data_IF_444191006402
#
_entry.id   IF_444191006402
#
_cell.length_a   1.000
_cell.length_b   1.000
_cell.length_c   1.000
_cell.angle_alpha   90.00
_cell.angle_beta   90.00
_cell.angle_gamma   90.00
#
_symmetry.space_group_name_H-M   'P 1'
#
loop_
_entity.id
_entity.type
_entity.pdbx_description
1 polymer ?
#
# COMPACT_ATOMS: atom_id res chain seq x y z
N UNK A 1 28.13 -11.60 -7.42
CA UNK A 1 27.27 -11.40 -7.37
C UNK A 1 26.12 -12.31 -7.35
N UNK A 2 25.41 -13.13 -6.24
CA UNK A 2 24.87 -14.00 -6.28
C UNK A 2 22.82 -13.41 -7.04
N UNK A 3 22.70 -14.25 -7.82
CA UNK A 3 21.20 -14.00 -8.53
C UNK A 3 20.39 -14.41 -7.84
N UNK A 4 19.56 -13.19 -5.99
CA UNK A 4 18.74 -13.87 -6.02
C UNK A 4 17.63 -13.27 -7.04
N UNK A 5 16.80 -14.46 -7.13
CA UNK A 5 15.41 -14.50 -7.94
C UNK A 5 14.64 -13.97 -7.19
N UNK A 6 14.92 -14.31 -5.74
CA UNK A 6 13.42 -14.00 -5.06
C UNK A 6 13.82 -13.43 -3.89
N UNK A 7 13.42 -12.28 -3.00
CA UNK A 7 13.56 -11.78 -2.08
C UNK A 7 12.79 -11.27 -1.18
N UNK A 8 11.34 -11.18 -1.56
CA UNK A 8 10.15 -10.86 -0.49
C UNK A 8 9.12 -12.02 -0.77
N UNK A 9 8.18 -12.03 1.15
CA UNK A 9 7.13 -12.53 0.97
C UNK A 9 6.63 -12.85 -0.06
N UNK A 10 5.67 -12.09 -0.34
CA UNK A 10 5.11 -12.18 -1.61
C UNK A 10 5.55 -12.40 -2.87
N UNK A 11 6.87 -12.76 -3.52
CA UNK A 11 6.67 -13.31 -4.85
C UNK A 11 6.66 -15.09 -4.14
N UNK A 12 6.85 -15.48 -3.32
CA UNK A 12 6.63 -17.15 -2.74
C UNK A 12 5.53 -17.19 -3.83
N UNK A 13 5.25 -18.57 -4.93
CA UNK A 13 4.40 -18.94 -5.37
C UNK A 13 3.58 -19.59 -4.55
N UNK A 14 1.99 -19.21 -4.84
CA UNK A 14 1.15 -20.05 -3.93
C UNK A 14 1.01 -21.28 -3.92
N UNK A 15 1.61 -21.70 -4.69
CA UNK A 15 2.11 -24.01 -4.39
C UNK A 15 2.85 -23.72 -3.30
N UNK A 16 3.90 -23.03 -2.96
CA UNK A 16 4.75 -23.15 -2.15
C UNK A 16 3.69 -22.50 -0.69
N UNK A 17 3.11 -21.48 -0.62
CA UNK A 17 2.16 -21.26 0.34
C UNK A 17 1.14 -22.03 1.10
N UNK A 18 0.41 -23.13 -0.06
CA UNK A 18 -0.46 -24.14 0.13
C UNK A 18 0.42 -25.03 0.75
N UNK A 19 2.11 -25.67 0.41
CA UNK A 19 2.52 -26.79 1.22
C UNK A 19 3.25 -26.13 2.70
N UNK A 20 3.23 -24.59 2.63
CA UNK A 20 3.23 -24.70 4.01
C UNK A 20 2.35 -24.60 4.87
N UNK A 21 1.11 -24.19 4.44
CA UNK A 21 0.32 -24.40 4.90
C UNK A 21 -0.47 -25.25 5.57
N UNK A 22 -0.43 -26.57 4.58
CA UNK A 22 -0.53 -28.01 4.72
C UNK A 22 -0.01 -28.41 6.33
N UNK A 23 1.53 -27.99 6.47
CA UNK A 23 2.43 -28.69 7.13
C UNK A 23 2.48 -27.86 8.19
N UNK A 24 1.74 -26.39 8.46
CA UNK A 24 1.80 -25.73 9.81
C UNK A 24 0.30 -25.43 10.11
N UNK A 25 -0.70 -25.55 9.71
CA UNK A 25 -2.05 -25.38 10.12
C UNK A 25 -1.93 -26.27 11.17
N UNK A 26 -2.04 -27.87 10.81
CA UNK A 26 -2.30 -28.51 11.63
C UNK A 26 -1.60 -28.64 12.92
N UNK A 27 -2.70 -28.85 13.79
CA UNK A 27 -1.88 -29.05 14.90
C UNK A 27 -1.64 -27.44 15.87
N UNK A 28 -1.77 -26.04 14.95
CA UNK A 28 -1.42 -25.19 15.08
C UNK A 28 -0.10 -24.54 15.17
N UNK A 29 0.91 -25.34 14.86
CA UNK A 29 2.40 -25.57 14.21
C UNK A 29 2.31 -23.86 13.79
N UNK A 30 1.62 -23.44 12.91
CA UNK A 30 1.97 -21.70 12.59
C UNK A 30 2.45 -20.97 13.65
N UNK A 31 2.01 -21.00 15.08
CA UNK A 31 1.64 -19.81 16.08
C UNK A 31 3.26 -20.30 16.28
N UNK A 32 4.13 -20.95 16.46
CA UNK A 32 5.66 -20.96 16.39
C UNK A 32 5.99 -19.93 15.47
N UNK A 33 6.36 -19.90 14.63
CA UNK A 33 6.24 -18.69 13.89
C UNK A 33 6.22 -17.04 14.26
N UNK A 34 5.33 -16.91 15.12
CA UNK A 34 4.99 -15.59 16.10
C UNK A 34 6.21 -15.53 16.91
N UNK A 35 6.65 -17.04 17.41
CA UNK A 35 7.71 -16.67 18.63
C UNK A 35 8.54 -16.48 18.17
N UNK A 36 9.52 -16.73 17.35
CA UNK A 36 10.53 -16.56 16.70
C UNK A 36 10.50 -14.99 15.54
N UNK A 37 9.49 -14.17 15.51
CA UNK A 37 9.51 -13.22 15.06
C UNK A 37 8.97 -11.85 16.10
N UNK A 38 10.40 -10.88 16.44
CA UNK A 38 9.78 -10.31 17.27
C UNK A 38 8.88 -9.11 16.96
N UNK A 39 8.82 -8.91 16.09
CA UNK A 39 7.49 -7.92 15.58
C UNK A 39 6.10 -8.20 15.31
N UNK A 40 5.84 -9.88 15.89
CA UNK A 40 4.20 -10.30 15.97
C UNK A 40 3.95 -9.95 17.20
N UNK A 41 2.77 -9.72 17.23
CA UNK A 41 2.28 -9.01 18.51
C UNK A 41 1.28 -10.17 18.70
N UNK A 42 0.82 -9.85 19.78
CA UNK A 42 -0.67 -11.33 20.00
C UNK A 42 -1.54 -11.01 19.26
N UNK A 43 -2.38 -9.19 19.00
CA UNK A 43 -3.08 -9.19 18.03
C UNK A 43 -3.21 -9.84 16.56
N UNK A 44 -2.00 -9.55 16.27
CA UNK A 44 -1.39 -10.76 14.70
C UNK A 44 -1.88 -12.23 14.94
N UNK A 45 -1.35 -12.88 16.18
CA UNK A 45 -1.86 -14.06 16.49
C UNK A 45 -3.11 -14.32 16.44
N UNK A 46 -3.86 -13.21 17.36
CA UNK A 46 -5.58 -13.77 17.31
C UNK A 46 -6.25 -13.64 15.97
N UNK A 47 -5.85 -12.55 15.44
CA UNK A 47 -6.29 -12.11 13.82
C UNK A 47 -6.21 -13.18 12.82
N UNK A 48 -4.80 -14.27 12.74
CA UNK A 48 -4.55 -15.24 12.23
C UNK A 48 -5.27 -16.08 12.86
N UNK A 49 -5.34 -16.26 13.81
CA UNK A 49 -6.07 -17.70 14.60
C UNK A 49 -8.25 -17.63 14.25
N UNK A 50 -8.44 -16.17 13.81
CA UNK A 50 -9.41 -16.02 13.43
C UNK A 50 -9.70 -16.22 11.91
N UNK A 51 -8.49 -15.84 11.19
CA UNK A 51 -8.96 -15.68 10.12
C UNK A 51 -8.42 -17.32 9.64
N UNK A 52 -8.10 -18.17 10.45
CA UNK A 52 -7.97 -19.92 10.24
C UNK A 52 -9.52 -20.95 10.68
N UNK A 53 -10.42 -19.45 10.44
CA UNK A 53 -11.72 -20.44 10.31
C UNK A 53 -12.29 -20.15 8.98
N UNK A 54 -11.76 -19.56 8.32
CA UNK A 54 -11.77 -19.86 6.80
C UNK A 54 -11.42 -19.71 6.19
N UNK A 55 -9.86 -19.87 6.19
CA UNK A 55 -8.48 -20.00 5.53
C UNK A 55 -7.72 -20.42 5.86
N UNK A 56 -6.15 -20.73 5.78
CA UNK A 56 -5.12 -21.22 6.32
C UNK A 56 -4.55 -20.08 7.00
N UNK A 57 -4.27 -20.13 8.07
CA UNK A 57 -4.11 -19.04 9.65
C UNK A 57 -2.46 -19.12 9.05
N UNK A 58 -1.51 -20.16 8.40
CA UNK A 58 0.07 -20.17 7.88
C UNK A 58 -0.15 -18.92 7.32
N UNK A 59 -0.69 -19.24 5.98
CA UNK A 59 -1.04 -17.75 5.22
C UNK A 59 -0.75 -16.73 5.42
N UNK A 60 -2.09 -16.57 6.66
CA UNK A 60 -2.21 -15.51 7.26
C UNK A 60 -1.03 -14.79 7.82
N UNK A 61 -0.25 -15.38 8.70
CA UNK A 61 1.26 -15.58 9.48
C UNK A 61 2.08 -15.03 8.26
N UNK A 62 1.99 -15.40 6.98
CA UNK A 62 3.09 -15.29 5.94
C UNK A 62 3.08 -13.77 6.00
N UNK A 63 1.55 -13.86 5.59
CA UNK A 63 1.26 -12.52 4.94
C UNK A 63 1.66 -11.26 5.61
N UNK A 64 1.19 -11.49 6.72
CA UNK A 64 1.59 -10.30 8.08
C UNK A 64 3.51 -10.28 7.70
N UNK A 65 3.74 -11.49 8.28
CA UNK A 65 5.50 -10.97 8.09
C UNK A 65 5.66 -10.10 6.99
N UNK A 66 5.16 -10.52 5.96
CA UNK A 66 5.65 -9.67 4.53
C UNK A 66 5.55 -8.12 4.77
N UNK A 67 4.32 -8.33 5.75
CA UNK A 67 3.68 -6.50 5.76
C UNK A 67 4.65 -5.75 6.59
N UNK A 68 5.26 -6.46 7.64
CA UNK A 68 6.14 -5.84 8.20
C UNK A 68 7.42 -6.01 7.94
N UNK A 69 7.87 -6.32 6.99
CA UNK A 69 9.11 -6.13 6.03
C UNK A 69 10.19 -7.17 6.07
N UNK A 70 9.48 -8.82 6.40
CA UNK A 70 10.11 -10.06 6.69
C UNK A 70 10.57 -9.96 5.07
N UNK A 71 11.61 -10.88 5.08
CA UNK A 71 11.98 -11.04 3.22
C UNK A 71 11.81 -12.82 3.40
N UNK A 72 11.69 -13.76 2.41
CA UNK A 72 11.48 -14.91 2.50
C UNK A 72 13.09 -15.39 3.14
N UNK A 73 13.97 -14.91 3.16
CA UNK A 73 15.64 -15.66 3.82
C UNK A 73 15.09 -15.46 5.42
N UNK A 74 14.08 -14.24 6.14
CA UNK A 74 14.10 -14.22 7.42
C UNK A 74 12.99 -15.19 7.50
N UNK A 75 11.89 -15.73 6.85
CA UNK A 75 10.65 -16.48 6.87
C UNK A 75 11.70 -17.98 6.94
N UNK A 76 12.94 -18.23 6.33
CA UNK A 76 13.76 -19.43 6.24
C UNK A 76 14.13 -19.64 7.34
N UNK A 77 15.28 -18.54 8.21
CA UNK A 77 16.02 -18.34 9.62
C UNK A 77 14.39 -18.53 10.58
N UNK A 78 13.46 -17.82 10.19
CA UNK A 78 12.28 -18.47 11.16
C UNK A 78 11.67 -19.78 11.44
N UNK A 79 11.40 -20.42 10.17
CA UNK A 79 11.48 -21.48 10.21
C UNK A 79 12.77 -22.98 10.98
N UNK A 80 13.61 -22.41 10.37
CA UNK A 80 14.96 -23.34 11.10
C UNK A 80 14.65 -23.29 12.13
N UNK A 81 14.68 -21.56 12.96
CA UNK A 81 14.59 -21.35 14.71
C UNK A 81 13.31 -22.48 15.50
N UNK A 82 12.16 -22.70 14.79
CA UNK A 82 10.93 -23.19 15.06
C UNK A 82 11.25 -25.21 14.88
N UNK A 83 12.27 -25.30 13.93
CA UNK A 83 12.68 -26.78 13.44
C UNK A 83 11.74 -27.59 12.59
N UNK A 84 11.07 -26.33 12.00
CA UNK A 84 10.28 -26.53 11.06
C UNK A 84 11.01 -27.30 9.40
N UNK A 85 11.74 -27.83 9.08
CA UNK A 85 12.40 -28.55 8.73
C UNK A 85 12.47 -29.03 7.12
N UNK A 86 10.87 -29.91 7.30
CA UNK A 86 10.09 -29.99 5.99
C UNK A 86 9.57 -28.73 5.09
N UNK A 87 9.33 -27.77 5.95
CA UNK A 87 9.07 -26.28 5.57
C UNK A 87 9.74 -25.52 4.64
N UNK A 88 11.12 -26.11 5.28
CA UNK A 88 12.04 -25.11 4.80
C UNK A 88 12.89 -25.97 3.14
N UNK A 89 12.41 -26.87 3.20
CA UNK A 89 12.66 -28.02 2.10
C UNK A 89 11.94 -27.31 0.93
N UNK A 90 10.48 -26.84 1.37
CA UNK A 90 9.75 -25.56 0.03
C UNK A 90 10.26 -24.62 -0.42
N UNK A 91 11.02 -24.23 0.17
CA UNK A 91 11.94 -22.82 0.51
C UNK A 91 13.01 -22.74 -0.07
N UNK A 92 13.82 -23.79 -0.37
CA UNK A 92 15.52 -24.02 -0.61
C UNK A 92 15.65 -23.33 -1.98
N UNK A 93 14.80 -23.47 -3.04
CA UNK A 93 15.15 -23.04 -4.24
C UNK A 93 14.40 -21.35 -4.69
N UNK A 94 14.62 -20.73 -3.36
CA UNK A 94 13.95 -19.32 -2.94
C UNK A 94 15.05 -18.62 -1.86
N UNK A 95 15.71 -18.80 -1.56
CA UNK A 95 17.16 -18.57 -0.41
C UNK A 95 18.29 -19.02 -0.77
N UNK A 96 19.33 -17.67 -0.45
CA UNK A 96 20.73 -17.92 -0.57
C UNK A 96 20.92 -19.14 -0.60
N UNK A 97 22.12 -20.05 -1.24
CA UNK A 97 22.86 -21.90 -0.75
C UNK A 97 23.64 -21.46 0.48
N UNK A 98 23.85 -20.16 0.83
CA UNK A 98 24.27 -20.34 2.30
C UNK A 98 23.81 -20.48 3.48
N UNK A 99 22.01 -20.36 2.67
CA UNK A 99 21.02 -20.60 4.11
C UNK A 99 21.10 -21.86 4.61
N UNK A 100 21.52 -22.89 3.36
CA UNK A 100 21.06 -24.05 3.83
C UNK A 100 21.71 -25.33 4.87
N UNK A 101 23.01 -24.09 5.40
CA UNK A 101 23.33 -24.71 6.26
C UNK A 101 23.07 -24.87 7.86
N UNK A 102 21.47 -23.76 7.79
CA UNK A 102 20.58 -24.16 8.93
C UNK A 102 20.03 -25.42 8.96
N UNK A 103 19.69 -26.26 7.75
CA UNK A 103 19.16 -27.33 7.96
C UNK A 103 20.05 -28.59 8.97
N UNK A 104 21.36 -28.67 8.84
CA UNK A 104 22.16 -29.22 9.24
C UNK A 104 22.56 -28.57 11.01
N UNK A 105 22.10 -27.38 10.93
CA UNK A 105 22.52 -26.62 12.74
C UNK A 105 21.67 -27.32 13.11
N UNK A 106 20.48 -27.00 13.11
CA UNK A 106 19.79 -26.88 13.77
C UNK A 106 18.80 -28.63 14.18
N UNK A 107 19.15 -29.42 13.13
CA UNK A 107 18.76 -30.61 13.48
C UNK A 107 19.34 -31.51 14.82
N UNK A 108 20.75 -30.63 14.90
CA UNK A 108 21.60 -31.40 15.77
C UNK A 108 21.19 -30.58 16.98
N UNK A 109 20.39 -29.49 17.37
CA UNK A 109 19.96 -28.49 18.49
C UNK A 109 18.86 -29.56 19.05
N UNK A 110 19.03 -30.01 20.26
CA UNK A 110 18.11 -30.85 20.99
C UNK A 110 16.50 -30.15 21.53
N UNK A 111 15.93 -30.98 22.07
CA UNK A 111 14.20 -31.00 22.32
C UNK A 111 13.88 -30.38 23.67
N UNK A 112 15.24 -29.37 24.55
CA UNK A 112 14.91 -28.40 25.29
C UNK A 112 14.40 -26.72 24.87
N UNK A 113 14.84 -26.72 23.71
CA UNK A 113 14.64 -25.31 23.35
C UNK A 113 12.68 -25.57 22.60
N UNK A 114 12.29 -26.46 22.50
CA UNK A 114 10.97 -26.88 22.09
C UNK A 114 10.03 -26.73 23.49
N UNK A 115 10.70 -26.94 24.70
CA UNK A 115 10.28 -26.75 25.79
C UNK A 115 10.28 -25.49 26.42
N UNK A 116 10.99 -24.75 26.05
CA UNK A 116 11.51 -23.15 26.46
C UNK A 116 10.45 -22.53 25.38
N UNK A 117 10.34 -22.94 24.57
CA UNK A 117 9.01 -22.42 23.52
C UNK A 117 8.37 -22.62 23.70
N UNK A 118 7.61 -23.56 24.04
CA UNK A 118 6.13 -23.54 24.70
C UNK A 118 5.76 -23.21 26.22
N UNK A 119 6.73 -22.92 27.03
CA UNK A 119 6.46 -22.03 28.15
C UNK A 119 6.80 -20.28 27.95
N UNK A 120 7.34 -19.87 26.82
CA UNK A 120 7.39 -18.73 26.43
C UNK A 120 6.02 -18.59 25.59
N UNK A 121 5.34 -19.40 25.13
CA UNK A 121 4.26 -19.52 24.44
C UNK A 121 2.71 -18.78 25.58
N UNK A 122 2.93 -19.75 26.69
CA UNK A 122 2.07 -20.01 27.54
C UNK A 122 2.09 -18.42 28.44
N UNK A 123 3.10 -17.54 28.64
CA UNK A 123 3.28 -16.12 29.08
C UNK A 123 3.37 -15.34 28.25
N UNK A 124 2.82 -15.50 27.13
CA UNK A 124 1.78 -14.78 25.82
C UNK A 124 0.34 -14.34 26.04
N UNK A 125 -0.18 -15.57 26.68
CA UNK A 125 -1.20 -15.41 26.85
C UNK A 125 -1.52 -14.57 28.19
N UNK A 126 -2.10 -13.51 27.71
CA UNK A 126 -2.12 -12.34 29.56
C UNK A 126 -3.03 -12.52 30.08
N UNK A 127 -3.41 -13.08 31.13
CA UNK A 127 -4.59 -12.91 32.05
C UNK A 127 -5.62 -12.72 31.95
N UNK A 128 -6.46 -13.21 30.86
CA UNK A 128 -7.93 -13.96 30.98
C UNK A 128 -8.49 -13.65 32.37
N UNK A 129 -8.84 -12.55 33.18
CA UNK A 129 -9.99 -12.31 33.95
C UNK A 129 -9.56 -10.89 34.50
N UNK A 130 -10.68 -9.92 35.01
CA UNK A 130 -10.71 -9.01 35.85
C UNK A 130 -9.92 -7.72 36.05
N UNK A 131 -9.85 -6.88 36.14
CA UNK A 131 -11.34 -6.22 36.47
C UNK A 131 -10.82 -4.42 36.07
N UNK A 132 -12.43 -3.44 36.29
CA UNK A 132 -12.14 -2.39 35.48
C UNK A 132 -11.69 -1.60 36.55
N UNK A 133 -11.22 -0.52 36.77
CA UNK A 133 -11.47 0.87 37.31
C UNK A 133 -10.32 2.01 37.38
N UNK A 134 -10.23 3.24 37.90
CA UNK A 134 -9.48 4.48 37.10
C UNK A 134 -8.70 5.11 37.87
N UNK A 135 -7.72 6.12 37.35
CA UNK A 135 -7.02 6.97 38.50
C UNK A 135 -7.24 8.50 37.93
N UNK A 136 -8.13 9.12 38.82
CA UNK A 136 -8.28 10.64 39.09
C UNK A 136 -7.51 11.77 38.33
N UNK A 137 -7.95 12.66 38.20
CA UNK A 137 -7.43 14.10 37.60
C UNK A 137 -6.66 14.88 39.09
N UNK A 138 -5.28 15.03 39.20
CA UNK A 138 -5.23 16.13 39.77
C UNK A 138 -4.72 17.52 38.87
N UNK A 139 -5.47 18.52 39.53
CA UNK A 139 -5.43 20.28 39.20
C UNK A 139 -4.08 21.07 39.45
N UNK A 140 -3.87 21.72 39.02
CA UNK A 140 -3.26 22.62 39.05
C UNK A 140 -3.12 24.00 37.97
N UNK A 141 -3.65 25.21 38.33
CA UNK A 141 -3.85 25.89 37.56
C UNK A 141 -2.63 26.80 36.86
N UNK A 142 -2.61 27.42 35.32
CA UNK A 142 -2.21 28.42 35.34
C UNK A 142 -2.37 28.79 33.66
N UNK A 143 -3.37 29.86 33.71
CA UNK A 143 -3.70 30.64 32.57
C UNK A 143 -2.99 30.72 31.37
N UNK A 144 -4.24 30.19 30.14
CA UNK A 144 -4.39 31.25 29.08
C UNK A 144 -3.29 30.85 27.85
N UNK A 145 -2.81 30.03 27.75
CA UNK A 145 -2.29 29.71 26.44
C UNK A 145 -2.62 27.96 26.43
N UNK A 146 -3.19 27.15 26.07
CA UNK A 146 -3.02 26.13 25.64
C UNK A 146 -4.55 25.27 25.22
N UNK A 147 -5.41 25.58 23.90
CA UNK A 147 -6.67 25.18 23.41
C UNK A 147 -6.02 24.36 22.24
N UNK A 148 -4.78 25.03 21.76
CA UNK A 148 -4.79 24.27 20.25
C UNK A 148 -3.82 22.63 20.79
N UNK A 149 -3.49 22.45 22.11
CA UNK A 149 -2.89 21.43 22.43
C UNK A 149 -3.39 20.40 22.51
N UNK A 150 -4.00 19.94 22.99
CA UNK A 150 -5.44 19.21 23.27
C UNK A 150 -5.38 17.87 22.09
N UNK A 151 -5.96 18.52 20.79
CA UNK A 151 -6.18 17.28 19.88
C UNK A 151 -4.70 16.85 19.42
N UNK A 152 -3.22 17.21 19.75
CA UNK A 152 -2.50 17.09 19.64
C UNK A 152 -1.77 15.91 20.47
N UNK A 153 -2.70 15.87 21.89
CA UNK A 153 -2.38 15.06 23.21
C UNK A 153 -3.04 13.64 22.70
N UNK A 154 -4.57 13.68 22.63
CA UNK A 154 -5.43 12.57 22.20
C UNK A 154 -4.63 11.86 21.22
N UNK A 155 -4.49 12.25 20.17
CA UNK A 155 -3.97 11.85 19.00
C UNK A 155 -2.79 11.48 19.16
N UNK A 156 -1.96 11.90 20.29
CA UNK A 156 -0.35 11.19 20.54
C UNK A 156 -0.36 10.00 21.13
N UNK A 157 -1.67 9.42 21.74
CA UNK A 157 -1.67 8.46 22.36
C UNK A 157 -1.86 7.37 21.25
N UNK A 158 -2.71 7.66 20.43
CA UNK A 158 -3.36 6.86 19.29
C UNK A 158 -2.08 6.46 18.25
N UNK A 159 -1.34 8.02 18.03
CA UNK A 159 0.04 8.13 17.48
C UNK A 159 1.02 7.16 17.86
N UNK A 160 1.03 7.36 19.40
CA UNK A 160 2.55 6.46 19.41
C UNK A 160 2.14 5.10 19.35
N UNK A 161 1.16 4.58 19.63
CA UNK A 161 0.72 3.07 19.38
C UNK A 161 0.79 2.11 17.91
N UNK A 162 0.41 3.22 17.24
CA UNK A 162 0.50 3.42 15.49
C UNK A 162 1.88 3.30 15.34
N UNK A 163 2.85 3.96 15.91
CA UNK A 163 4.27 4.69 15.83
C UNK A 163 5.04 3.69 15.95
N UNK A 164 5.02 2.85 17.06
CA UNK A 164 6.56 2.16 17.70
C UNK A 164 7.49 1.82 16.75
N UNK A 165 7.31 1.61 15.66
CA UNK A 165 7.68 1.41 14.79
C UNK A 165 8.44 2.18 13.10
N UNK A 166 8.14 3.66 13.65
CA UNK A 166 8.43 4.69 12.56
C UNK A 166 9.38 5.91 13.44
N UNK A 167 10.36 5.98 12.82
CA UNK A 167 11.01 7.17 13.16
C UNK A 167 11.00 8.74 13.15
N UNK A 168 10.63 8.47 14.13
CA UNK A 168 10.54 10.56 14.43
C UNK A 168 11.86 10.98 14.59
N UNK A 169 11.44 11.70 13.81
CA UNK A 169 12.69 12.89 13.10
C UNK A 169 13.05 14.65 14.02
N UNK A 170 13.37 14.65 14.33
CA UNK A 170 13.79 16.16 15.15
C UNK A 170 13.48 17.46 13.87
N UNK A 171 12.36 18.51 13.99
CA UNK A 171 11.98 19.47 13.25
C UNK A 171 13.62 20.10 12.48
N UNK A 172 14.62 20.29 13.67
CA UNK A 172 15.87 20.92 12.84
C UNK A 172 16.23 20.42 12.09
N UNK A 173 16.45 19.09 12.05
CA UNK A 173 16.87 17.84 10.94
C UNK A 173 16.36 18.53 9.68
N UNK A 174 14.96 18.56 9.26
CA UNK A 174 13.90 18.96 8.67
C UNK A 174 14.22 20.35 7.59
N UNK A 175 14.77 21.38 8.73
CA UNK A 175 15.03 22.80 8.55
C UNK A 175 16.53 22.56 7.62
N UNK A 176 18.01 21.70 8.29
CA UNK A 176 18.88 21.93 7.28
C UNK A 176 18.91 20.93 6.05
N UNK A 177 17.71 19.74 6.52
CA UNK A 177 18.05 18.97 4.84
C UNK A 177 17.40 19.94 4.27
N UNK A 178 16.17 20.58 4.08
CA UNK A 178 15.63 21.29 2.97
C UNK A 178 16.01 22.87 3.48
N UNK A 179 17.20 23.37 3.54
CA UNK A 179 17.74 24.75 3.75
C UNK A 179 16.88 25.85 4.02
N UNK A 180 15.84 25.32 4.72
CA UNK A 180 15.38 25.95 5.14
C UNK A 180 14.03 26.10 4.87
N UNK A 181 13.49 25.02 4.12
CA UNK A 181 11.98 25.13 3.21
C UNK A 181 12.45 26.07 1.99
N UNK A 182 13.65 25.91 1.62
CA UNK A 182 13.82 27.10 0.55
C UNK A 182 12.80 26.92 -0.89
N UNK A 183 12.10 27.82 -1.39
CA UNK A 183 11.66 27.57 -2.91
C UNK A 183 12.15 26.84 -3.55
N UNK A 184 13.71 26.96 -3.83
CA UNK A 184 14.26 26.09 -4.89
C UNK A 184 14.23 24.87 -4.81
N UNK A 185 14.03 24.05 -3.09
CA UNK A 185 13.92 22.11 -3.08
C UNK A 185 12.20 21.74 -3.36
N UNK A 186 11.73 23.11 -3.79
CA UNK A 186 9.77 22.42 -3.99
C UNK A 186 10.01 21.44 -5.15
N UNK A 187 9.45 20.40 -4.59
CA UNK A 187 8.91 19.29 -5.81
C UNK A 187 7.31 19.33 -6.51
N UNK A 188 6.52 19.98 -5.36
CA UNK A 188 5.29 20.15 -5.48
C UNK A 188 4.27 21.22 -4.51
N UNK A 189 3.53 21.45 -4.88
CA UNK A 189 2.73 22.65 -4.14
C UNK A 189 1.16 21.52 -4.42
N UNK A 190 0.37 21.02 -3.15
CA UNK A 190 -1.06 20.39 -3.28
C UNK A 190 -1.98 20.89 -1.99
N UNK A 191 -3.24 20.26 -2.08
CA UNK A 191 -3.82 20.35 -1.24
C UNK A 191 -4.11 20.41 0.17
N UNK A 192 -2.75 19.43 0.54
CA UNK A 192 -1.95 19.39 1.40
C UNK A 192 -0.75 19.62 2.52
N UNK A 193 -0.41 20.34 1.43
CA UNK A 193 0.80 20.63 1.68
C UNK A 193 1.82 21.00 0.62
N UNK A 194 3.12 21.53 0.82
CA UNK A 194 3.94 21.31 0.05
C UNK A 194 5.29 20.27 0.29
N UNK A 195 5.35 19.79 -0.57
CA UNK A 195 6.76 18.37 -0.97
C UNK A 195 7.89 19.73 -1.37
N UNK A 196 9.10 19.25 -0.58
CA UNK A 196 10.27 19.82 -0.21
C UNK A 196 11.15 18.46 -0.63
N UNK A 197 12.19 18.94 -1.80
CA UNK A 197 13.31 17.75 -1.77
C UNK A 197 14.18 17.97 -0.41
N UNK A 198 14.97 17.22 -0.16
CA UNK A 198 16.07 17.24 1.01
C UNK A 198 16.94 16.30 0.92
N UNK A 199 18.19 16.88 1.66
CA UNK A 199 19.37 15.63 1.77
C UNK A 199 19.32 15.36 3.39
N UNK A 200 18.78 13.97 3.62
CA UNK A 200 18.90 13.54 5.11
C UNK A 200 19.36 12.52 5.52
N UNK A 201 20.52 12.25 6.30
CA UNK A 201 20.98 11.51 6.48
C UNK A 201 21.70 10.14 5.07
N UNK A 202 22.72 11.45 4.48
CA UNK A 202 23.03 11.15 3.34
C UNK A 202 22.26 10.30 2.35
N UNK A 203 21.00 10.37 2.06
CA UNK A 203 20.22 10.07 1.16
C UNK A 203 19.15 11.45 0.53
N UNK A 204 18.65 11.45 -0.80
CA UNK A 204 17.83 12.61 -0.94
C UNK A 204 16.00 11.97 -0.53
N UNK A 205 15.25 12.60 0.04
CA UNK A 205 13.81 12.79 0.49
C UNK A 205 13.55 13.79 -0.23
N UNK A 206 11.80 13.09 0.22
CA UNK A 206 10.71 13.82 0.15
C UNK A 206 10.14 14.22 1.20
N UNK A 207 9.96 15.45 1.68
CA UNK A 207 9.85 15.94 3.06
C UNK A 207 8.46 16.97 2.35
N UNK A 208 7.29 16.44 2.96
CA UNK A 208 6.43 16.60 2.76
C UNK A 208 5.67 17.35 4.24
N UNK A 209 5.17 18.73 3.96
CA UNK A 209 5.51 19.63 5.17
C UNK A 209 4.19 20.28 5.13
N UNK A 210 3.39 19.91 6.05
CA UNK A 210 1.67 19.82 6.14
C UNK A 210 1.40 21.39 6.68
N UNK A 211 1.22 22.35 5.67
CA UNK A 211 1.05 23.54 5.97
C UNK A 211 -0.72 23.44 6.29
N UNK A 212 -1.25 24.43 7.54
CA UNK A 212 -2.26 24.83 7.77
C UNK A 212 -2.35 26.27 7.21
N UNK A 213 -3.99 26.21 6.43
CA UNK A 213 -3.98 27.57 5.83
C UNK A 213 -4.16 28.70 6.13
N UNK A 214 -3.35 29.57 5.36
CA UNK A 214 -3.36 30.74 6.62
C UNK A 214 -4.72 31.30 7.01
N UNK A 215 -5.13 32.18 8.18
CA UNK A 215 -6.22 31.92 8.46
C UNK A 215 -7.80 32.64 8.14
N UNK A 216 -8.00 32.73 6.79
CA UNK A 216 -8.99 33.01 5.85
C UNK A 216 -9.92 31.83 5.64
N UNK A 217 -9.76 30.68 6.14
CA UNK A 217 -10.80 29.90 5.51
C UNK A 217 -11.14 28.37 6.76
N UNK A 218 -12.66 28.79 6.87
CA UNK A 218 -13.04 28.35 8.34
C UNK A 218 -12.24 26.99 8.65
N UNK A 219 -12.06 26.84 9.93
CA UNK A 219 -11.96 25.73 10.96
C UNK A 219 -11.89 23.89 10.18
N UNK A 220 -13.15 23.76 9.55
CA UNK A 220 -13.33 22.66 9.00
C UNK A 220 -12.63 22.05 7.96
N UNK A 221 -11.97 22.41 6.98
CA UNK A 221 -10.91 22.32 6.28
C UNK A 221 -9.60 22.03 6.37
N UNK A 222 -9.39 22.87 7.71
CA UNK A 222 -7.87 22.68 8.57
C UNK A 222 -7.93 21.08 9.06
N UNK A 223 -9.25 20.87 9.69
CA UNK A 223 -9.33 19.34 10.37
C UNK A 223 -9.15 18.22 9.15
N UNK A 224 -9.34 18.55 8.10
CA UNK A 224 -9.65 17.65 7.21
C UNK A 224 -7.94 17.42 6.47
N UNK A 225 -7.37 17.84 6.33
CA UNK A 225 -6.04 18.05 5.62
C UNK A 225 -5.02 17.04 6.71
N UNK A 226 -5.04 17.59 8.30
CA UNK A 226 -4.51 16.85 9.71
C UNK A 226 -5.16 15.50 9.69
N UNK A 227 -6.51 15.47 9.21
CA UNK A 227 -6.96 13.88 9.25
C UNK A 227 -6.39 12.77 8.36
N UNK A 228 -6.75 13.68 7.30
CA UNK A 228 -6.06 13.03 6.01
C UNK A 228 -4.27 12.69 6.53
N UNK A 229 -3.60 13.49 6.64
CA UNK A 229 -2.08 13.14 7.07
C UNK A 229 -2.04 12.41 7.99
N UNK A 230 -2.92 12.24 9.21
CA UNK A 230 -2.70 10.74 10.11
C UNK A 230 -2.87 10.13 9.66
N UNK A 231 -4.02 10.07 8.84
CA UNK A 231 -4.55 8.45 8.19
C UNK A 231 -3.44 8.11 7.37
N UNK A 232 -2.93 8.96 6.39
CA UNK A 232 -1.67 8.75 6.05
C UNK A 232 -0.70 7.89 6.59
N UNK A 233 0.33 8.56 7.81
CA UNK A 233 0.64 8.50 8.82
C UNK A 233 0.27 6.96 9.85
N UNK A 234 -0.56 6.73 9.91
CA UNK A 234 -1.20 5.33 10.20
C UNK A 234 -1.35 4.42 8.99
N UNK A 235 -1.61 4.62 8.15
CA UNK A 235 -1.75 3.58 6.85
C UNK A 235 -0.09 3.17 6.63
N UNK A 236 0.43 3.72 6.26
CA UNK A 236 2.09 3.64 5.94
C UNK A 236 3.49 3.22 6.80
N UNK A 237 3.13 3.42 7.92
CA UNK A 237 3.53 2.63 9.57
C UNK A 237 3.07 1.38 9.68
N UNK A 238 2.13 1.14 9.25
CA UNK A 238 1.42 -0.38 9.17
C UNK A 238 1.93 -1.15 8.42
N UNK A 239 1.50 -1.08 6.95
CA UNK A 239 1.75 -1.73 5.70
C UNK A 239 3.06 -1.07 4.74
N UNK A 240 3.63 -2.08 4.93
CA UNK A 240 5.06 -1.94 3.62
C UNK A 240 4.69 -2.56 2.31
N UNK A 241 5.08 -1.96 1.14
CA UNK A 241 5.15 -2.84 0.42
C UNK A 241 6.16 -2.71 -0.65
N UNK A 242 7.20 -3.15 -1.68
CA UNK A 242 7.99 -2.22 -2.69
C UNK A 242 7.04 -1.67 -3.81
N UNK A 243 5.74 -1.60 -3.82
CA UNK A 243 5.08 -0.74 -4.83
C UNK A 243 4.17 0.36 -3.90
N UNK A 244 4.49 0.57 -2.76
CA UNK A 244 3.63 1.59 -2.05
C UNK A 244 4.80 2.51 -1.54
N UNK A 245 4.81 3.89 -2.04
CA UNK A 245 5.64 4.75 -1.03
C UNK A 245 6.25 4.60 0.42
N UNK A 246 7.63 4.48 0.32
CA UNK A 246 7.94 4.41 1.88
C UNK A 246 8.19 5.81 2.57
N UNK A 247 7.73 5.28 3.37
CA UNK A 247 7.97 6.66 4.91
C UNK A 247 8.63 6.06 5.88
N UNK A 248 10.10 6.99 5.90
CA UNK A 248 10.98 6.65 6.58
C UNK A 248 10.92 7.29 7.79
N UNK A 249 10.06 8.45 7.82
CA UNK A 249 9.78 8.64 9.68
C UNK A 249 9.10 10.01 9.27
N UNK A 250 8.27 10.64 10.64
CA UNK A 250 7.50 11.96 11.05
C UNK A 250 8.63 12.72 11.45
N UNK A 251 8.09 13.81 11.55
CA UNK A 251 8.46 15.00 12.43
C UNK A 251 7.17 15.76 12.96
N UNK A 252 6.99 16.54 14.49
CA UNK A 252 5.66 16.75 15.16
C UNK A 252 6.27 17.40 16.48
N UNK A 253 7.40 17.89 16.40
CA UNK A 253 8.19 18.58 17.67
C UNK A 253 8.15 19.90 16.86
N UNK A 254 7.99 20.14 15.48
CA UNK A 254 8.02 21.63 14.62
C UNK A 254 6.59 22.14 14.48
N UNK A 255 6.58 23.47 14.07
CA UNK A 255 5.41 24.24 13.90
C UNK A 255 4.37 23.39 13.27
N UNK A 256 4.83 22.59 12.19
CA UNK A 256 3.76 22.51 11.50
C UNK A 256 4.75 20.70 11.42
N UNK A 257 3.55 20.01 11.47
CA UNK A 257 3.52 18.68 10.79
C UNK A 257 4.55 18.07 9.77
N UNK A 258 5.30 17.25 9.49
CA UNK A 258 6.14 17.01 8.53
C UNK A 258 6.22 15.43 8.24
N UNK A 259 6.07 14.93 6.99
CA UNK A 259 6.33 13.87 6.90
C UNK A 259 7.60 13.67 5.95
N UNK A 260 8.46 12.16 5.74
CA UNK A 260 9.62 11.63 4.87
C UNK A 260 9.62 10.83 4.35
N UNK A 261 9.84 10.88 3.78
CA UNK A 261 9.37 9.54 2.39
C UNK A 261 10.79 9.36 1.86
N UNK A 262 10.78 8.36 0.95
CA UNK A 262 11.36 8.31 -0.14
C UNK A 262 11.07 8.99 -1.45
N UNK A 263 12.67 9.78 -1.64
CA UNK A 263 13.01 10.31 -2.96
C UNK A 263 12.03 9.75 -4.63
N UNK A 264 11.41 10.74 -5.47
CA UNK A 264 11.04 9.54 -6.46
C UNK A 264 11.78 10.47 -7.54
N UNK A 265 12.92 10.10 -8.10
CA UNK A 265 13.68 11.05 -9.54
C UNK A 265 12.99 11.00 -10.41
N UNK A 266 11.94 10.47 -10.69
CA UNK A 266 10.98 10.40 -12.29
C UNK A 266 9.90 11.10 -11.90
N UNK A 267 9.34 11.86 -10.59
CA UNK A 267 7.91 12.44 -10.07
C UNK A 267 7.01 11.31 -10.43
N UNK A 268 5.87 12.00 -11.21
CA UNK A 268 4.53 10.82 -11.04
C UNK A 268 4.37 10.31 -12.49
N UNK A 269 3.54 9.40 -12.37
CA UNK A 269 3.48 8.84 -13.86
C UNK A 269 2.51 9.79 -14.48
N UNK A 270 1.48 10.81 -14.29
CA UNK A 270 0.86 11.68 -14.93
C UNK A 270 1.81 12.92 -15.47
N UNK A 271 3.04 13.55 -14.76
CA UNK A 271 3.95 14.20 -15.57
C UNK A 271 4.59 13.01 -16.57
N UNK A 272 5.04 11.79 -16.51
CA UNK A 272 5.86 11.27 -16.96
C UNK A 272 4.79 10.66 -18.85
N UNK A 273 3.73 10.82 -18.93
CA UNK A 273 2.59 10.36 -19.58
C UNK A 273 2.43 12.06 -20.22
N UNK A 274 2.54 13.31 -19.67
CA UNK A 274 2.78 14.40 -20.02
C UNK A 274 3.78 14.96 -21.01
N UNK A 275 4.99 14.49 -20.40
CA UNK A 275 6.16 14.95 -20.82
C UNK A 275 6.55 15.70 -19.99
N UNK A 276 6.15 16.37 -18.97
CA UNK A 276 6.54 17.14 -18.05
C UNK A 276 8.00 17.54 -18.37
N UNK A 277 9.37 18.61 -18.23
CA UNK A 277 10.38 19.03 -17.67
C UNK A 277 10.83 18.17 -19.10
N UNK A 278 9.94 18.32 -20.50
CA UNK A 278 10.73 17.52 -21.68
C UNK A 278 11.34 15.92 -21.66
N UNK A 279 10.87 15.30 -20.71
CA UNK A 279 10.90 13.95 -20.39
C UNK A 279 10.74 13.16 -21.67
N UNK A 280 11.22 11.67 -22.19
CA UNK A 280 11.22 11.22 -22.87
C UNK A 280 9.56 10.41 -22.36
N UNK A 281 8.52 9.73 -23.60
CA UNK A 281 7.33 9.38 -23.38
C UNK A 281 7.92 7.99 -22.64
N UNK A 282 6.81 7.58 -21.81
CA UNK A 282 7.15 6.08 -20.83
C UNK A 282 6.94 5.21 -22.52
N UNK A 283 8.13 3.84 -22.19
CA UNK A 283 7.65 2.84 -23.30
C UNK A 283 7.13 2.29 -22.79
N UNK A 284 6.36 1.39 -23.96
CA UNK A 284 5.70 0.17 -23.73
C UNK A 284 5.79 -0.58 -22.12
N UNK A 285 7.44 -1.12 -21.90
CA UNK A 285 7.93 -2.01 -21.01
C UNK A 285 7.17 -0.99 -19.85
N UNK A 286 7.90 0.08 -19.70
CA UNK A 286 7.77 0.33 -18.71
C UNK A 286 6.38 0.96 -18.26
N UNK A 287 5.19 1.47 -19.35
CA UNK A 287 3.89 1.33 -18.71
C UNK A 287 3.56 -0.11 -18.29
N UNK A 288 3.91 -0.95 -18.97
CA UNK A 288 3.75 -2.32 -18.05
C UNK A 288 4.25 -2.84 -17.16
N UNK A 289 5.54 -2.23 -16.65
CA UNK A 289 5.95 -2.58 -15.37
C UNK A 289 5.48 -1.21 -14.25
N UNK A 290 4.79 -0.74 -14.70
CA UNK A 290 4.02 0.08 -13.86
C UNK A 290 2.41 -0.39 -13.72
N UNK A 291 1.86 -0.72 -14.79
CA UNK A 291 0.62 -1.24 -14.65
C UNK A 291 0.94 -2.57 -13.79
N UNK A 292 1.77 -4.03 -13.44
CA UNK A 292 2.06 -4.84 -12.79
C UNK A 292 2.10 -4.57 -11.03
N UNK A 293 3.12 -3.23 -11.57
CA UNK A 293 3.67 -2.91 -9.58
C UNK A 293 2.27 -2.30 -9.37
N UNK A 294 1.58 -1.62 -9.72
CA UNK A 294 0.15 -1.18 -8.57
C UNK A 294 -0.57 -1.70 -9.04
N UNK A 295 -1.10 -3.06 -9.21
CA UNK A 295 -1.61 -4.34 -9.59
C UNK A 295 -1.36 -5.34 -8.04
N UNK A 296 -0.21 -5.20 -7.93
CA UNK A 296 0.75 -5.66 -6.21
C UNK A 296 0.35 -4.79 -5.51
N UNK A 297 0.73 -3.89 -5.51
CA UNK A 297 0.07 -2.82 -4.57
C UNK A 297 -1.32 -3.36 -4.13
N UNK A 298 -2.43 -2.88 -4.67
CA UNK A 298 -4.05 -3.15 -4.75
C UNK A 298 -3.83 -4.57 -4.20
N UNK A 299 -3.57 -5.20 -4.64
CA UNK A 299 -3.64 -6.76 -4.11
C UNK A 299 -3.41 -6.96 -2.81
N UNK A 300 -1.85 -6.39 -2.47
CA UNK A 300 -1.59 -6.55 -1.24
C UNK A 300 -2.77 -5.93 -0.24
N UNK A 301 -2.48 -4.28 -0.60
CA UNK A 301 -3.97 -3.82 0.11
C UNK A 301 -5.33 -4.25 0.26
N UNK A 302 -5.64 -4.94 -0.54
CA UNK A 302 -7.24 -5.52 -0.78
C UNK A 302 -7.23 -6.83 0.28
N UNK A 303 -5.92 -7.86 0.05
CA UNK A 303 -6.21 -9.01 0.65
C UNK A 303 -5.90 -9.21 1.87
N UNK A 304 -5.44 -7.87 2.99
CA UNK A 304 -4.82 -8.02 3.98
C UNK A 304 -5.60 -9.11 4.76
N UNK A 305 -5.07 -9.74 5.83
CA UNK A 305 -5.91 -10.44 6.90
C UNK A 305 -6.68 -10.37 7.79
N UNK A 306 -6.50 -8.97 8.31
CA UNK A 306 -7.20 -8.48 9.47
C UNK A 306 -8.61 -7.48 8.80
N UNK A 307 -8.03 -6.77 7.72
CA UNK A 307 -9.34 -5.78 7.09
C UNK A 307 -8.43 -5.57 5.69
N UNK A 308 -9.25 -5.25 4.91
CA UNK A 308 -8.94 -4.62 3.53
C UNK A 308 -8.74 -3.06 3.52
N UNK A 309 -7.95 -2.54 2.88
CA UNK A 309 -7.30 -1.30 3.31
C UNK A 309 -8.04 -0.70 1.40
N UNK A 310 -9.09 0.56 1.31
CA UNK A 310 -9.46 1.10 0.37
C UNK A 310 -8.84 2.37 0.40
N UNK A 311 -7.80 2.55 -0.48
CA UNK A 311 -6.74 4.00 -0.82
C UNK A 311 -7.93 4.80 -1.42
N UNK A 312 -8.89 4.72 -2.06
CA UNK A 312 -9.93 6.21 -2.41
C UNK A 312 -9.77 6.94 -3.48
N UNK A 313 -8.23 7.06 -3.77
CA UNK A 313 -7.51 7.88 -4.70
C UNK A 313 -6.31 7.79 -5.69
N UNK A 314 -7.09 6.61 -5.91
CA UNK A 314 -5.92 6.09 -6.85
C UNK A 314 -5.79 6.60 -8.44
N UNK A 315 -5.02 6.99 -8.95
CA UNK A 315 -4.69 8.16 -9.87
C UNK A 315 -3.39 8.09 -10.54
N UNK A 316 -2.87 8.60 -11.59
CA UNK A 316 -1.39 8.85 -11.97
C UNK A 316 -1.02 9.67 -11.43
N UNK A 317 -1.23 10.64 -11.06
CA UNK A 317 -0.59 11.85 -10.21
C UNK A 317 0.13 10.94 -8.76
N UNK A 318 -0.77 10.05 -8.26
CA UNK A 318 -0.22 9.28 -6.95
C UNK A 318 0.61 8.09 -6.94
N UNK A 319 0.59 7.62 -8.05
CA UNK A 319 1.98 7.11 -8.45
C UNK A 319 3.24 7.48 -9.33
N UNK A 320 4.29 7.42 -8.41
CA UNK A 320 5.72 8.12 -8.32
C UNK A 320 6.58 7.18 -9.41
N UNK A 321 7.38 7.33 -9.86
CA UNK A 321 8.47 6.48 -10.17
C UNK A 321 10.14 6.54 -9.58
N UNK A 322 10.37 5.77 -9.21
CA UNK A 322 11.69 5.42 -8.54
C UNK A 322 12.91 6.02 -9.48
N UNK A 323 14.08 5.98 -8.93
CA UNK A 323 15.29 6.37 -10.30
C UNK A 323 15.45 4.98 -11.39
N UNK A 324 15.02 3.87 -10.89
CA UNK A 324 14.99 3.17 -11.67
C UNK A 324 13.76 2.62 -12.74
N UNK A 325 12.78 3.68 -12.30
CA UNK A 325 11.10 3.56 -13.01
C UNK A 325 10.10 2.47 -12.77
N UNK A 326 10.56 2.20 -11.09
CA UNK A 326 9.85 1.51 -10.48
C UNK A 326 8.53 2.48 -9.68
N UNK A 327 6.88 1.60 -10.08
CA UNK A 327 6.41 2.39 -9.52
C UNK A 327 6.13 2.08 -7.93
N UNK A 328 5.40 3.58 -7.48
CA UNK A 328 5.33 3.18 -6.24
C UNK A 328 3.60 4.46 -5.74
N UNK A 329 2.76 3.59 -5.10
CA UNK A 329 1.74 4.13 -5.21
C UNK A 329 1.66 5.15 -3.81
N UNK A 330 1.38 6.32 -3.84
CA UNK A 330 1.52 7.09 -2.36
C UNK A 330 0.00 7.88 -2.38
N UNK A 331 0.04 8.69 -1.36
CA UNK A 331 -0.95 9.44 -0.97
C UNK A 331 -1.63 8.95 -0.29
N UNK A 332 -2.03 8.32 0.73
CA UNK A 332 -3.16 7.24 1.38
C UNK A 332 -3.36 8.19 2.88
N UNK A 333 -3.95 9.14 2.04
CA UNK A 333 -4.52 10.45 3.16
C UNK A 333 -5.98 10.39 3.19
N UNK A 334 -6.54 9.87 2.14
CA UNK A 334 -8.31 9.23 1.80
C UNK A 334 -8.51 7.80 2.08
N UNK A 335 -7.14 7.09 2.77
CA UNK A 335 -7.16 5.69 2.40
C UNK A 335 -8.24 5.11 3.65
N UNK A 336 -9.22 4.11 3.87
CA UNK A 336 -9.96 3.67 5.07
C UNK A 336 -9.86 2.00 5.09
N UNK A 337 -9.66 1.80 6.12
CA UNK A 337 -9.60 0.68 6.71
C UNK A 337 -10.94 0.18 6.77
N UNK A 338 -11.12 -1.24 6.00
CA UNK A 338 -12.76 -1.63 5.76
C UNK A 338 -12.64 -3.13 6.47
N UNK A 339 -13.40 -3.70 7.36
CA UNK A 339 -13.25 -5.05 8.35
C UNK A 339 -14.58 -5.78 7.51
N UNK A 340 -14.06 -6.28 6.93
CA UNK A 340 -14.96 -7.33 6.31
C UNK A 340 -15.82 -8.58 7.54
N UNK A 341 -17.01 -8.61 7.70
CA UNK A 341 -17.61 -9.01 8.52
C UNK A 341 -17.83 -10.60 8.48
N UNK A 342 -16.51 -11.32 8.24
CA UNK A 342 -16.71 -12.71 7.24
C UNK A 342 -17.84 -13.49 8.05
N UNK A 343 -18.84 -13.15 8.53
CA UNK A 343 -19.76 -14.21 9.31
C UNK A 343 -21.47 -13.88 8.45
N UNK A 344 -21.18 -13.42 7.36
CA UNK A 344 -22.42 -13.14 6.73
C UNK A 344 -22.19 -13.02 5.12
N UNK A 345 -22.38 -14.22 4.09
CA UNK A 345 -22.36 -14.01 2.93
C UNK A 345 -22.76 -12.62 2.07
N UNK A 346 -22.76 -11.61 2.47
CA UNK A 346 -22.90 -10.13 1.76
C UNK A 346 -21.89 -9.45 2.42
N UNK A 347 -21.22 -9.33 1.57
CA UNK A 347 -20.27 -7.87 1.87
C UNK A 347 -21.35 -6.57 1.14
N UNK A 348 -21.71 -6.01 2.75
CA UNK A 348 -22.58 -4.69 3.11
C UNK A 348 -21.98 -3.66 2.89
N UNK A 349 -22.16 -3.23 1.35
CA UNK A 349 -21.49 -1.75 0.89
C UNK A 349 -21.05 -0.70 2.02
N UNK A 350 -20.44 -0.49 2.21
CA UNK A 350 -19.96 0.88 3.22
C UNK A 350 -20.16 1.97 2.45
N UNK A 351 -21.19 2.83 3.03
CA UNK A 351 -21.69 4.27 2.77
C UNK A 351 -21.45 5.07 3.56
N UNK A 352 -20.61 5.67 2.65
CA UNK A 352 -20.14 6.92 3.15
C UNK A 352 -20.49 8.42 3.51
N UNK A 353 -20.57 9.27 4.49
CA UNK A 353 -20.82 10.62 4.33
C UNK A 353 -20.56 11.53 3.06
N UNK A 354 -19.25 11.87 2.80
CA UNK A 354 -19.32 12.58 1.99
C UNK A 354 -17.84 11.86 0.85
N UNK A 355 -18.67 12.38 -0.91
CA UNK A 355 -17.38 11.70 -1.97
C UNK A 355 -16.13 12.59 -1.35
N UNK A 356 -14.99 11.68 -1.46
CA UNK A 356 -13.58 12.16 -1.99
C UNK A 356 -13.02 11.54 -2.83
N UNK A 357 -11.73 12.49 -3.40
CA UNK A 357 -10.82 11.30 -3.91
C UNK A 357 -11.21 12.32 -5.75
N UNK A 358 -10.49 12.21 -7.01
CA UNK A 358 -10.47 12.67 -8.05
C UNK A 358 -11.60 12.51 -9.09
N UNK A 359 -12.29 13.20 -9.37
CA UNK A 359 -13.73 12.81 -10.05
C UNK A 359 -13.76 11.78 -11.12
N UNK A 360 -12.61 12.41 -11.76
CA UNK A 360 -12.31 11.72 -13.62
C UNK A 360 -11.96 10.26 -13.40
N UNK A 361 -11.43 9.64 -11.69
CA UNK A 361 -11.12 8.70 -11.70
C UNK A 361 -12.67 7.54 -10.68
N UNK A 362 -13.44 8.25 -10.36
CA UNK A 362 -14.26 7.64 -9.45
C UNK A 362 -15.58 6.77 -10.06
N UNK A 363 -15.83 5.45 -9.47
CA UNK A 363 -17.01 4.71 -9.90
C UNK A 363 -18.48 5.44 -10.22
N UNK A 364 -19.23 5.19 -10.55
CA UNK A 364 -20.74 5.72 -10.87
C UNK A 364 -21.29 5.08 -9.36
N UNK A 365 -21.33 4.47 -8.89
CA UNK A 365 -21.63 3.65 -7.65
C UNK A 365 -21.07 4.81 -6.31
N UNK A 366 -20.18 5.02 -6.62
CA UNK A 366 -19.63 6.01 -5.52
C UNK A 366 -20.13 7.43 -5.65
N UNK A 367 -20.29 7.65 -6.74
CA UNK A 367 -20.94 9.15 -7.19
C UNK A 367 -21.74 9.01 -6.79
N UNK A 368 -22.67 8.22 -6.68
CA UNK A 368 -23.89 8.36 -6.95
C UNK A 368 -24.57 7.96 -5.49
N UNK A 369 -24.06 6.63 -5.26
CA UNK A 369 -25.20 6.08 -3.78
C UNK A 369 -23.65 6.16 -2.75
N UNK A 370 -22.56 6.43 -2.56
CA UNK A 370 -21.24 6.93 -1.74
C UNK A 370 -21.43 5.64 -1.40
N UNK A 371 -20.81 4.48 -2.25
CA UNK A 371 -20.92 3.15 -1.81
C UNK A 371 -19.28 3.08 -2.03
N UNK A 372 -18.78 2.46 -0.90
CA UNK A 372 -16.62 2.36 -1.10
C UNK A 372 -16.96 0.47 -0.68
N UNK A 373 -16.41 0.30 -1.68
CA UNK A 373 -15.72 -1.58 -1.98
C UNK A 373 -14.03 -1.49 -2.58
N UNK A 374 -13.61 -2.29 -2.36
CA UNK A 374 -12.41 -2.68 -2.72
C UNK A 374 -12.44 -2.68 -4.23
N UNK A 375 -13.61 -2.87 -5.07
CA UNK A 375 -13.65 -2.58 -6.49
C UNK A 375 -13.57 -0.96 -6.74
N UNK A 376 -14.17 0.45 -5.39
CA UNK A 376 -13.53 1.50 -6.17
C UNK A 376 -12.52 1.76 -6.82
N UNK A 377 -11.47 1.11 -5.77
CA UNK A 377 -9.98 0.60 -6.40
C UNK A 377 -9.58 0.25 -7.67
N UNK A 378 -9.92 -0.93 -7.82
CA UNK A 378 -9.81 -1.18 -8.93
C UNK A 378 -10.83 -0.70 -10.19
N UNK A 379 -11.80 -0.04 -10.31
CA UNK A 379 -12.32 0.62 -11.24
C UNK A 379 -11.18 2.26 -11.48
N UNK A 380 -10.78 2.98 -10.45
CA UNK A 380 -9.69 3.60 -10.73
C UNK A 380 -8.77 3.27 -11.10
N UNK A 381 -8.35 2.20 -11.03
CA UNK A 381 -6.62 1.59 -11.54
C UNK A 381 -7.38 1.05 -13.27
N UNK A 382 -8.61 0.65 -13.70
CA UNK A 382 -8.89 0.04 -14.83
C UNK A 382 -8.84 2.33 -15.33
N UNK A 383 -8.93 2.95 -15.25
CA UNK A 383 -8.46 4.74 -15.62
C UNK A 383 -7.40 4.44 -16.02
N UNK A 384 -6.36 4.59 -15.13
CA UNK A 384 -4.86 4.31 -14.95
C UNK A 384 -4.19 3.59 -15.89
N UNK A 385 -4.78 2.57 -16.31
CA UNK A 385 -4.72 1.83 -17.46
C UNK A 385 -4.78 1.88 -19.26
N UNK A 386 -6.43 2.70 -18.85
CA UNK A 386 -6.50 3.49 -19.94
C UNK A 386 -5.34 4.94 -20.71
N UNK A 387 -4.80 5.42 -19.33
CA UNK A 387 -4.09 6.18 -19.62
C UNK A 387 -2.70 5.99 -19.80
N UNK A 388 -2.35 4.72 -19.45
CA UNK A 388 -1.61 3.93 -19.45
C UNK A 388 -1.22 3.75 -20.94
N UNK A 389 -2.30 3.00 -21.54
CA UNK A 389 -2.97 2.32 -22.93
C UNK A 389 -2.66 3.85 -23.88
N UNK A 390 -3.30 4.68 -23.58
CA UNK A 390 -3.64 5.81 -24.96
C UNK A 390 -3.13 7.00 -24.23
N UNK A 391 -2.13 7.30 -23.43
CA UNK A 391 -1.72 8.64 -23.16
C UNK A 391 -2.36 10.00 -23.24
N UNK A 392 -3.46 9.49 -23.11
CA UNK A 392 -4.75 10.38 -23.22
C UNK A 392 -5.06 10.92 -21.64
N UNK A 393 -5.72 11.72 -21.00
CA UNK A 393 -6.29 12.42 -19.82
C UNK A 393 -7.52 11.67 -19.23
N UNK A 394 -8.03 11.25 -18.43
CA UNK A 394 -9.05 10.66 -17.91
C UNK A 394 -9.95 11.41 -18.13
N UNK A 395 -10.23 12.85 -18.10
CA UNK A 395 -10.96 13.68 -18.26
C UNK A 395 -10.82 14.90 -19.54
N UNK A 396 -11.37 15.60 -20.60
CA UNK A 396 -10.91 16.19 -21.62
C UNK A 396 -12.19 16.56 -22.45
N UNK A 397 -12.41 18.37 -22.34
CA UNK A 397 -13.70 19.07 -22.95
C UNK A 397 -13.25 18.63 -24.23
N UNK A 398 -12.24 18.75 -24.62
CA UNK A 398 -12.30 18.29 -26.22
C UNK A 398 -12.61 17.29 -26.97
N UNK A 399 -12.93 16.45 -26.21
CA UNK A 399 -13.42 15.31 -26.68
C UNK A 399 -14.46 14.29 -26.30
N UNK A 400 -15.40 13.78 -27.00
CA UNK A 400 -17.01 13.27 -26.57
C UNK A 400 -16.74 11.87 -27.06
N UNK A 401 -17.55 11.06 -25.87
CA UNK A 401 -17.55 11.19 -24.32
C UNK A 401 -16.44 11.80 -23.77
N UNK A 402 -16.82 12.47 -22.70
CA UNK A 402 -15.60 13.33 -22.49
C UNK A 402 -15.08 13.12 -21.64
N UNK A 403 -15.11 11.10 -20.68
CA UNK A 403 -14.81 10.73 -19.84
C UNK A 403 -13.85 9.27 -20.68
N UNK A 404 -12.67 9.58 -20.09
CA UNK A 404 -12.00 8.81 -21.01
C UNK A 404 -12.27 7.09 -21.30
N UNK A 405 -12.94 6.43 -20.07
CA UNK A 405 -13.62 5.15 -19.99
C UNK A 405 -14.59 5.36 -21.18
N UNK A 406 -15.63 5.99 -20.97
CA UNK A 406 -16.48 6.31 -22.21
C UNK A 406 -16.37 6.30 -23.53
N UNK A 407 -15.04 7.23 -23.41
CA UNK A 407 -14.66 7.33 -25.16
C UNK A 407 -13.85 6.27 -25.98
N UNK A 408 -12.67 5.57 -24.78
CA UNK A 408 -12.53 4.06 -25.19
C UNK A 408 -13.51 3.41 -25.91
N UNK A 409 -14.84 3.06 -25.18
CA UNK A 409 -16.06 1.88 -25.17
C UNK A 409 -16.60 2.93 -26.67
N UNK A 410 -16.82 4.16 -26.77
CA UNK A 410 -18.03 4.36 -28.04
C UNK A 410 -16.83 4.52 -28.75
N UNK A 411 -15.25 4.36 -28.96
CA UNK A 411 -14.44 4.50 -30.42
C UNK A 411 -14.34 2.74 -30.50
N UNK A 412 -14.35 2.12 -29.55
CA UNK A 412 -14.55 0.41 -29.72
C UNK A 412 -15.81 -0.06 -30.36
N UNK A 413 -16.90 0.06 -29.98
CA UNK A 413 -18.31 0.18 -30.35
C UNK A 413 -18.60 0.76 -31.83
N UNK A 414 -17.98 1.66 -32.38
CA UNK A 414 -18.00 2.49 -33.38
C UNK A 414 -17.06 1.36 -35.07
N UNK A 415 -15.55 1.51 -34.17
CA UNK A 415 -14.99 0.17 -34.77
C UNK A 415 -14.79 -1.05 -35.13
N UNK A 416 -15.83 -1.66 -34.26
CA UNK A 416 -16.00 -2.51 -34.50
C UNK A 416 -15.95 -3.94 -35.19
N UNK A 417 -16.31 -3.11 -36.34
CA UNK A 417 -16.14 -3.41 -37.76
C UNK A 417 -14.45 -3.75 -38.28
N UNK A 418 -13.47 -2.92 -37.32
CA UNK A 418 -11.82 -3.16 -38.08
C UNK A 418 -11.54 -2.72 -36.75
N UNK A 419 -10.93 -4.03 -35.93
CA UNK A 419 -9.59 -3.68 -34.65
C UNK A 419 -8.62 -3.22 -34.96
N UNK A 420 -7.95 -3.32 -36.25
CA UNK A 420 -7.01 -2.21 -36.31
C UNK A 420 -6.65 -0.63 -36.25
N UNK A 421 -8.20 -0.19 -37.39
CA UNK A 421 -8.82 1.27 -36.72
C UNK A 421 -8.35 1.60 -35.63
N UNK A 422 -9.36 0.60 -34.25
CA UNK A 422 -9.45 1.02 -33.08
C UNK A 422 -8.41 1.39 -32.30
N UNK A 423 -7.24 0.39 -32.68
CA UNK A 423 -5.79 0.22 -31.98
C UNK A 423 -5.38 1.25 -32.66
N UNK A 424 -5.39 1.91 -34.15
CA UNK A 424 -4.24 2.78 -34.66
C UNK A 424 -4.91 4.15 -34.07
N UNK A 425 -6.10 4.54 -33.69
CA UNK A 425 -7.09 5.33 -33.16
C UNK A 425 -6.48 6.10 -31.63
N UNK A 426 -6.73 4.68 -30.41
CA UNK A 426 -6.50 4.90 -29.17
C UNK A 426 -4.98 4.77 -28.93
N UNK A 427 -4.15 3.80 -29.73
CA UNK A 427 -3.00 4.17 -29.34
C UNK A 427 -2.18 5.10 -29.22
N UNK A 428 -0.97 5.29 -28.34
CA UNK A 428 -0.53 6.75 -27.92
C UNK A 428 0.16 6.94 -29.26
N UNK A 429 0.27 7.72 -29.89
CA UNK A 429 0.91 8.09 -30.99
C UNK A 429 2.14 7.95 -31.22
N UNK A 430 2.70 8.60 -30.05
CA UNK A 430 4.43 8.79 -29.62
C UNK A 430 5.27 7.56 -29.46
N UNK A 431 4.22 6.06 -29.37
CA UNK A 431 5.63 5.23 -29.76
C UNK A 431 4.65 3.38 -30.24
N UNK A 432 4.06 4.40 -31.73
CA UNK A 432 3.39 3.84 -32.85
C UNK A 432 4.77 2.80 -33.26
N UNK A 433 5.46 1.90 -32.38
CA UNK A 433 5.54 0.92 -32.96
C UNK A 433 5.52 -0.61 -32.98
N UNK A 434 5.54 -1.25 -34.15
CA UNK A 434 4.41 -2.47 -34.21
C UNK A 434 5.21 -3.62 -33.23
N UNK A 435 5.85 -3.61 -32.72
CA UNK A 435 6.63 -4.46 -31.75
C UNK A 435 5.98 -4.64 -30.36
N UNK A 436 5.41 -3.93 -29.72
CA UNK A 436 4.39 -3.86 -28.29
C UNK A 436 3.16 -3.61 -28.64
N UNK A 437 2.54 -3.97 -29.74
CA UNK A 437 0.70 -4.01 -29.97
C UNK A 437 0.04 -4.21 -28.70
N UNK A 438 0.92 -5.75 -28.26
CA UNK A 438 0.24 -6.86 -27.61
C UNK A 438 0.19 -6.16 -26.30
N UNK A 439 1.33 -5.12 -25.41
CA UNK A 439 1.11 -4.65 -24.32
C UNK A 439 -0.13 -3.74 -24.45
N UNK A 440 -0.08 -2.56 -25.61
CA UNK A 440 -1.52 -1.67 -25.81
C UNK A 440 -2.64 -2.40 -25.65
N UNK A 441 -2.70 -3.93 -26.34
CA UNK A 441 -3.98 -4.38 -26.19
C UNK A 441 -4.39 -4.84 -24.64
N UNK A 442 -3.40 -5.38 -24.47
CA UNK A 442 -3.51 -6.04 -22.85
C UNK A 442 -4.36 -4.97 -21.88
N UNK A 443 -3.47 -3.79 -22.03
CA UNK A 443 -3.48 -2.31 -21.20
C UNK A 443 -5.13 -2.00 -21.34
N UNK A 444 -5.58 -1.89 -22.53
CA UNK A 444 -6.68 -1.64 -23.07
C UNK A 444 -7.71 -2.42 -22.66
N UNK A 445 -7.72 -3.38 -23.38
CA UNK A 445 -8.57 -4.66 -22.47
C UNK A 445 -8.93 -4.80 -21.16
N UNK A 446 -7.70 -5.13 -20.24
CA UNK A 446 -7.92 -4.75 -18.34
C UNK A 446 -8.35 -3.65 -18.23
N UNK A 447 -8.08 -2.54 -18.76
CA UNK A 447 -8.44 -1.58 -18.24
C UNK A 447 -10.05 -0.99 -18.21
N UNK A 448 -10.49 -1.58 -19.46
CA UNK A 448 -11.84 -1.84 -19.89
C UNK A 448 -12.43 -2.97 -18.69
N UNK A 449 -12.31 -3.86 -18.38
CA UNK A 449 -13.16 -4.82 -17.79
C UNK A 449 -12.96 -4.23 -16.28
N UNK A 450 -11.50 -3.59 -15.72
CA UNK A 450 -11.54 -3.26 -14.50
C UNK A 450 -12.42 -1.56 -14.44
N UNK A 451 -12.78 -0.79 -15.77
CA UNK A 451 -13.47 0.14 -15.74
C UNK A 451 -15.11 0.00 -15.88
N UNK A 452 -15.31 -1.39 -15.58
CA UNK A 452 -16.94 -1.63 -15.61
C UNK A 452 -17.68 -0.71 -15.06
N UNK A 453 -18.66 -0.28 -15.50
CA UNK A 453 -19.78 0.77 -14.47
C UNK A 453 -20.82 -0.42 -13.55
N UNK A 454 -20.96 -1.86 -13.80
CA UNK A 454 -21.95 -2.62 -13.47
C UNK A 454 -21.00 -2.94 -11.84
N UNK A 455 -20.79 -2.46 -10.38
CA UNK A 455 -20.14 -2.95 -9.38
C UNK A 455 -19.67 -4.64 -9.75
N UNK A 456 -20.98 -5.44 -9.98
CA UNK A 456 -20.59 -6.65 -9.89
C UNK A 456 -20.20 -7.35 -10.97
N UNK A 457 -20.01 -6.93 -12.04
CA UNK A 457 -19.30 -7.32 -13.29
C UNK A 457 -17.82 -6.97 -12.85
N UNK A 458 -17.54 -6.28 -12.26
CA UNK A 458 -16.43 -5.61 -12.21
C UNK A 458 -15.46 -6.23 -11.52
N UNK A 459 -14.00 -6.50 -12.24
CA UNK A 459 -13.25 -8.01 -11.17
C UNK A 459 -12.67 -7.77 -9.89
N UNK A 460 -12.42 -8.57 -8.88
CA UNK A 460 -11.38 -8.70 -8.43
C UNK A 460 -10.09 -7.82 -8.74
N UNK A 461 -9.28 -7.15 -7.62
CA UNK A 461 -7.79 -7.14 -7.99
C UNK A 461 -6.76 -8.33 -8.45
N UNK A 462 -7.49 -9.55 -7.64
CA UNK A 462 -6.19 -10.77 -7.44
C UNK A 462 -6.60 -11.44 -9.33
N UNK A 463 -7.73 -11.39 -9.39
CA UNK A 463 -8.01 -11.77 -11.21
C UNK A 463 -6.97 -10.62 -11.28
N UNK A 464 -7.47 -9.17 -12.14
CA UNK A 464 -6.84 -8.69 -12.77
C UNK A 464 -5.20 -8.71 -12.39
N UNK A 465 -4.58 -9.01 -11.50
CA UNK A 465 -3.25 -9.42 -11.25
C UNK A 465 -2.73 -10.60 -11.74
N UNK A 466 -3.82 -11.65 -11.63
CA UNK A 466 -3.15 -12.71 -12.96
C UNK A 466 -3.38 -12.35 -13.77
N UNK A 467 -4.25 -11.35 -14.58
CA UNK A 467 -4.29 -11.00 -15.98
C UNK A 467 -3.16 -10.34 -16.25
N UNK A 468 -2.16 -9.32 -15.52
CA UNK A 468 -1.15 -8.39 -16.02
C UNK A 468 0.03 -9.36 -15.58
N UNK A 469 -0.02 -10.39 -14.36
CA UNK A 469 1.44 -10.90 -14.23
C UNK A 469 1.96 -12.04 -15.31
N UNK A 470 0.71 -13.20 -15.28
CA UNK A 470 0.48 -13.59 -16.25
C UNK A 470 0.39 -13.75 -17.85
#
# INVERSE_FOLDING_TARGET
>A
MTNEKYTYIYEIPSSVIWELSNLLDSGNAWKQIALHAPTITYKDVEACTKYGLTGSPTEGIIRILGSKGYTISDLYKILARGGFFECMKHLNDFVPKELHILNELYVKTNENDKIQNLRNLESFLPKLSGSILPINTLTTDRNNVDKDLYNFKDVSVSIKSSMENTLTVNYQELLIATENFSDTQILGKGGYGIVYRGYWKHIDVAIKRIMPRSQSSGRKKENEKFTQSFQELKTLTKYRHDNILPLYGFSIDGPEPCLIYQYMANGSVEDRLLCRNNTNPLTWEQRFVIAKGIARALNFLHFLPKNSIIHRDVKTANILLSQFMEPKLGDFGLSKDVYEKHNDSVTSPLIVSHIKGTMAYLPPEYINNRIISTKLDVYSFGIVLLELATGLRPYSETQTPHGLIDYVLHHQKLLSHNINYVNEFLVDRRLQTTKCFDIFNKLLHVGILCGEKNVDNRPEIDFVSKKLIE
#
